data_IF_095905462419
#
_entry.id   IF_095905462419
#
_cell.length_a   1.000
_cell.length_b   1.000
_cell.length_c   1.000
_cell.angle_alpha   90.00
_cell.angle_beta   90.00
_cell.angle_gamma   90.00
#
_symmetry.space_group_name_H-M   'P 1'
#
loop_
_entity.id
_entity.type
_entity.pdbx_description
1 polymer ?
#
# COMPACT_ATOMS: atom_id res chain seq x y z
N UNK A 1 -0.07 -8.00 -8.99
CA UNK A 1 0.30 -8.11 -7.11
C UNK A 1 -0.09 -9.32 -6.58
N UNK A 2 0.92 -9.15 -5.45
CA UNK A 2 1.01 -10.73 -4.33
C UNK A 2 0.83 -10.58 -3.42
N UNK A 3 -0.04 -11.67 -2.84
CA UNK A 3 0.08 -11.39 -1.07
C UNK A 3 1.22 -10.91 -0.60
N UNK A 4 0.92 -10.10 0.22
CA UNK A 4 2.47 -8.82 1.09
C UNK A 4 2.91 -8.10 0.04
N UNK A 5 2.56 -7.60 -0.63
CA UNK A 5 3.19 -6.43 -1.61
C UNK A 5 2.54 -5.27 -0.81
N UNK A 6 3.29 -4.06 -0.86
CA UNK A 6 3.07 -2.46 -0.43
C UNK A 6 2.20 -1.80 -1.58
N UNK A 7 1.22 -1.54 -1.03
CA UNK A 7 0.41 -0.73 -2.39
C UNK A 7 0.20 0.76 -1.50
N UNK A 8 0.03 1.77 -2.43
CA UNK A 8 -0.59 3.15 -2.44
C UNK A 8 -2.10 2.51 -2.60
N UNK A 9 -3.02 2.94 -1.65
CA UNK A 9 -4.62 2.66 -2.24
C UNK A 9 -5.19 3.69 -1.72
N UNK A 10 -6.36 4.16 -2.98
CA UNK A 10 -6.83 5.30 -2.57
C UNK A 10 -8.51 4.82 -2.32
N UNK A 11 -8.90 5.05 -1.31
CA UNK A 11 -10.30 4.32 -0.92
C UNK A 11 -11.05 5.31 -2.00
N UNK A 12 -12.45 4.39 -2.07
CA UNK A 12 -13.48 4.83 -2.84
C UNK A 12 -14.37 5.58 -2.04
N UNK A 13 -14.63 7.46 -2.15
CA UNK A 13 -15.44 7.78 -1.76
C UNK A 13 -17.16 7.43 -0.93
N UNK A 14 -17.64 6.36 -1.87
CA UNK A 14 -18.77 6.23 -1.79
C UNK A 14 -19.03 4.40 -1.25
N UNK A 15 -18.08 3.85 -0.80
CA UNK A 15 -17.24 2.49 -0.34
C UNK A 15 -16.41 2.56 0.61
N UNK A 16 -16.72 2.61 1.74
CA UNK A 16 -15.19 1.66 2.70
C UNK A 16 -14.35 0.89 2.20
N UNK A 17 -14.87 0.23 2.26
CA UNK A 17 -14.91 -1.46 1.67
C UNK A 17 -13.72 -1.57 0.64
N UNK A 18 -13.59 -0.70 -0.22
CA UNK A 18 -13.10 -0.61 -1.99
C UNK A 18 -12.37 0.41 -2.06
N UNK A 19 -10.90 0.40 -2.53
CA UNK A 19 -10.08 0.96 -3.14
C UNK A 19 -9.62 0.55 -4.14
N UNK A 20 -8.62 1.35 -5.03
CA UNK A 20 -7.92 1.52 -6.53
C UNK A 20 -6.48 1.13 -5.79
N UNK A 21 -6.08 0.34 -6.44
CA UNK A 21 -3.89 0.74 -6.53
C UNK A 21 -3.63 1.50 -7.23
N UNK A 22 -3.42 2.77 -7.13
CA UNK A 22 -2.47 4.11 -7.38
C UNK A 22 -0.97 3.37 -7.75
N UNK A 23 -0.80 3.12 -6.69
CA UNK A 23 1.07 2.42 -6.87
C UNK A 23 1.32 1.69 -6.37
N UNK A 24 2.27 0.55 -6.64
CA UNK A 24 2.84 -0.56 -5.71
C UNK A 24 4.79 0.04 -5.62
N UNK A 25 4.83 -0.44 -4.44
CA UNK A 25 6.05 -0.26 -4.29
C UNK A 25 7.14 -1.21 -4.66
N UNK A 26 8.87 -0.89 -4.82
CA UNK A 26 8.98 -2.63 -4.60
C UNK A 26 9.74 -2.64 -3.34
N UNK A 27 10.08 -3.88 -3.12
CA UNK A 27 10.10 -4.48 -1.99
C UNK A 27 11.32 -3.42 -0.95
N UNK A 28 12.54 -3.12 -1.63
CA UNK A 28 13.34 -2.50 -0.79
C UNK A 28 13.08 -1.02 -0.07
N UNK A 29 11.77 -0.13 -1.22
CA UNK A 29 11.16 0.69 -0.53
C UNK A 29 10.41 0.49 0.18
N UNK A 30 9.58 -0.39 0.38
CA UNK A 30 8.70 -1.36 1.29
C UNK A 30 9.60 -1.66 2.74
N UNK A 31 10.41 -1.63 2.24
CA UNK A 31 11.03 -2.61 3.80
C UNK A 31 11.77 -1.24 4.45
N UNK A 32 11.62 -0.31 3.23
CA UNK A 32 12.50 1.23 4.29
C UNK A 32 11.35 2.08 4.82
N UNK A 33 10.05 1.75 4.44
CA UNK A 33 9.18 2.30 4.90
C UNK A 33 8.82 1.28 6.21
N UNK A 34 8.75 -0.03 6.31
CA UNK A 34 8.41 -0.49 7.74
C UNK A 34 9.57 0.26 8.85
N UNK A 35 10.91 0.33 8.42
CA UNK A 35 11.80 0.16 9.16
C UNK A 35 11.78 1.74 9.96
N UNK A 36 10.85 2.91 9.39
CA UNK A 36 11.09 4.43 9.85
C UNK A 36 9.64 4.21 10.50
N UNK A 37 8.62 3.25 10.20
CA UNK A 37 7.39 3.05 10.71
C UNK A 37 6.51 4.14 10.17
N UNK A 38 6.61 4.02 9.09
CA UNK A 38 5.41 4.67 7.70
C UNK A 38 4.51 3.66 7.78
N UNK A 39 4.52 2.32 7.60
CA UNK A 39 3.57 1.15 7.95
C UNK A 39 3.65 0.03 8.72
N UNK A 40 3.01 -0.45 8.84
CA UNK A 40 3.24 -1.42 9.72
C UNK A 40 2.17 -2.59 9.42
#
# INVERSE_FOLDING_TARGET
ISEGDVVLAEPWDWQDEKANVEWRYEDEDADQLRREGHIQ
#
